data_IF_781616095574
#
_entry.id   IF_781616095574
#
_cell.length_a   1.000
_cell.length_b   1.000
_cell.length_c   1.000
_cell.angle_alpha   90.00
_cell.angle_beta   90.00
_cell.angle_gamma   90.00
#
_symmetry.space_group_name_H-M   'P 1'
#
loop_
_entity.id
_entity.type
_entity.pdbx_description
1 polymer ?
#
# COMPACT_ATOMS: atom_id res chain seq x y z
N UNK A 1 18.71 74.08 -29.87
CA UNK A 1 17.39 72.98 -29.52
C UNK A 1 17.64 71.53 -29.54
N UNK A 2 17.89 70.89 -28.23
CA UNK A 2 18.31 69.12 -28.14
C UNK A 2 17.36 68.75 -27.73
N UNK A 3 16.95 67.78 -28.15
CA UNK A 3 15.61 66.67 -27.82
C UNK A 3 16.69 65.95 -27.26
N UNK A 4 16.37 64.93 -26.07
CA UNK A 4 16.60 63.94 -25.25
C UNK A 4 15.82 63.18 -25.44
N UNK A 5 16.54 62.24 -25.59
CA UNK A 5 15.05 60.59 -26.09
C UNK A 5 15.82 60.02 -24.68
N UNK A 6 14.44 59.88 -23.71
CA UNK A 6 14.74 58.96 -22.75
C UNK A 6 13.92 57.49 -23.14
N UNK A 7 15.06 56.86 -22.57
CA UNK A 7 14.68 55.35 -23.47
C UNK A 7 14.12 54.36 -21.79
N UNK A 8 13.32 54.16 -21.91
CA UNK A 8 12.22 52.95 -21.07
C UNK A 8 13.14 52.06 -21.15
N UNK A 9 13.81 51.44 -20.31
CA UNK A 9 14.15 49.68 -19.98
C UNK A 9 13.19 49.57 -19.08
N UNK A 10 12.84 48.46 -19.92
CA UNK A 10 11.59 47.34 -19.02
C UNK A 10 11.76 46.29 -18.57
N UNK A 11 12.50 46.44 -17.40
CA UNK A 11 13.25 44.84 -16.67
C UNK A 11 12.10 43.93 -16.77
N UNK A 12 11.88 42.75 -17.36
CA UNK A 12 11.42 41.89 -17.01
C UNK A 12 11.90 40.97 -16.02
N UNK A 13 11.18 41.06 -15.00
CA UNK A 13 11.18 39.64 -13.30
C UNK A 13 10.69 38.78 -13.87
N UNK A 14 11.37 38.08 -14.15
CA UNK A 14 11.30 36.07 -14.10
C UNK A 14 11.08 36.15 -12.58
N UNK A 15 10.00 35.80 -11.99
CA UNK A 15 9.95 35.52 -11.07
C UNK A 15 10.09 33.68 -10.78
N UNK A 16 11.07 32.85 -10.63
CA UNK A 16 10.86 31.69 -11.17
C UNK A 16 10.21 31.17 -9.47
N UNK A 17 8.81 30.35 -9.68
CA UNK A 17 8.14 30.01 -8.48
C UNK A 17 8.67 28.85 -8.88
N UNK A 18 9.43 28.53 -7.25
CA UNK A 18 9.90 27.76 -6.56
C UNK A 18 8.82 26.69 -5.97
N UNK A 19 8.15 26.09 -6.28
CA UNK A 19 6.65 24.82 -5.71
C UNK A 19 7.30 24.98 -4.40
N UNK A 20 7.04 25.62 -3.53
CA UNK A 20 7.35 25.00 -1.79
C UNK A 20 6.78 23.64 -1.58
N UNK A 21 7.75 22.60 -1.58
CA UNK A 21 6.94 21.33 -1.10
C UNK A 21 6.09 21.79 0.09
N UNK A 22 4.82 21.66 0.08
CA UNK A 22 4.21 21.35 1.30
C UNK A 22 4.05 20.07 1.94
N UNK A 23 4.80 20.18 3.21
CA UNK A 23 5.33 19.57 4.02
C UNK A 23 4.01 18.41 4.45
N UNK A 24 3.55 17.82 3.54
CA UNK A 24 2.96 16.67 4.92
C UNK A 24 3.16 15.52 4.09
N UNK A 25 4.50 14.84 3.98
CA UNK A 25 5.19 14.00 4.22
C UNK A 25 5.46 12.96 4.86
N UNK A 26 4.45 11.76 5.19
CA UNK A 26 4.69 11.07 6.18
C UNK A 26 5.96 10.39 6.21
N UNK A 27 6.65 10.63 7.26
CA UNK A 27 8.35 10.40 7.12
C UNK A 27 8.56 9.18 8.08
N UNK A 28 8.15 8.17 7.42
CA UNK A 28 8.24 6.73 8.16
C UNK A 28 10.28 5.80 7.94
N UNK A 29 10.49 5.97 9.14
CA UNK A 29 12.05 5.86 9.30
C UNK A 29 11.93 4.72 10.02
N UNK A 30 12.55 3.67 9.95
CA UNK A 30 12.23 2.55 11.02
C UNK A 30 12.33 3.09 12.29
N UNK A 31 11.20 2.63 13.36
CA UNK A 31 11.15 3.70 14.60
C UNK A 31 9.84 4.58 14.49
N UNK A 32 9.59 4.92 13.41
CA UNK A 32 8.36 5.81 13.16
C UNK A 32 6.70 5.07 14.14
N UNK A 33 6.08 6.35 14.54
CA UNK A 33 4.74 5.93 15.43
C UNK A 33 3.83 4.88 14.84
N UNK A 34 2.95 4.35 15.19
CA UNK A 34 1.99 4.00 14.77
C UNK A 34 0.78 4.86 14.40
N UNK A 35 0.25 4.97 13.73
CA UNK A 35 -0.84 5.41 12.89
C UNK A 35 -2.02 4.61 12.57
N UNK A 36 -3.29 5.00 12.56
CA UNK A 36 -4.61 3.94 12.07
C UNK A 36 -4.16 3.59 10.21
N UNK A 37 -3.86 4.76 9.88
CA UNK A 37 -3.44 4.75 8.04
C UNK A 37 -2.79 3.38 7.80
N UNK A 38 -1.61 2.90 8.75
CA UNK A 38 -0.99 1.82 8.61
C UNK A 38 -1.63 0.75 8.23
N UNK A 39 -2.53 0.30 9.06
CA UNK A 39 -3.45 -0.73 8.55
C UNK A 39 -4.36 -0.70 7.91
N UNK A 40 -4.22 -0.72 6.40
CA UNK A 40 -5.46 -0.71 5.44
C UNK A 40 -6.25 -1.97 5.09
N UNK A 41 -6.62 -1.78 4.44
CA UNK A 41 -7.97 -2.47 3.77
C UNK A 41 -7.80 -2.43 2.33
N UNK A 42 -8.63 -3.52 1.44
CA UNK A 42 -9.35 -3.31 0.32
C UNK A 42 -10.30 -4.28 0.41
N UNK A 43 -11.19 -3.43 -0.27
CA UNK A 43 -12.52 -3.82 0.07
C UNK A 43 -13.88 -4.15 -1.82
N UNK A 44 -14.42 -5.03 -1.96
CA UNK A 44 -14.95 -5.30 -2.97
C UNK A 44 -15.77 -4.68 -2.74
N UNK A 45 -16.85 -3.85 -2.04
CA UNK A 45 -18.04 -3.24 -1.94
C UNK A 45 -18.21 -2.09 -0.72
N UNK A 46 -18.43 -1.22 -1.06
CA UNK A 46 -18.49 -0.02 -0.19
C UNK A 46 -19.84 -0.42 0.93
N UNK A 47 -20.87 -0.89 0.40
CA UNK A 47 -22.46 -1.37 1.17
C UNK A 47 -22.32 -2.25 1.72
N UNK A 48 -21.66 -3.71 0.93
CA UNK A 48 -21.56 -4.82 1.45
C UNK A 48 -20.70 -5.28 2.36
N UNK A 49 -21.05 -5.66 3.91
CA UNK A 49 -20.22 -6.29 4.76
C UNK A 49 -19.00 -5.37 5.26
N UNK A 50 -19.22 -4.37 5.58
CA UNK A 50 -18.28 -2.96 5.94
C UNK A 50 -17.13 -3.69 7.10
N UNK A 51 -15.86 -3.47 7.64
CA UNK A 51 -14.94 -4.01 7.85
C UNK A 51 -15.29 -4.19 10.20
N UNK A 52 -15.82 -4.61 10.98
CA UNK A 52 -15.82 -4.71 12.03
C UNK A 52 -14.67 -4.52 12.22
N UNK A 53 -13.39 -4.85 12.00
CA UNK A 53 -12.67 -4.43 12.56
C UNK A 53 -11.68 -3.30 12.52
N UNK A 54 -10.47 -2.12 13.29
CA UNK A 54 -10.25 -0.97 12.87
C UNK A 54 -9.34 -1.20 11.47
N UNK A 55 -9.30 0.01 10.72
CA UNK A 55 -8.64 0.34 10.28
C UNK A 55 -8.07 1.72 9.30
N UNK A 56 -7.26 2.52 8.66
CA UNK A 56 -7.27 3.84 8.69
C UNK A 56 -7.15 4.12 7.31
N UNK A 57 -7.53 3.00 6.67
CA UNK A 57 -6.94 3.27 4.89
C UNK A 57 -7.74 2.35 4.15
N UNK A 58 -8.17 3.06 3.32
CA UNK A 58 -9.08 1.73 2.47
C UNK A 58 -8.57 2.44 0.60
N UNK A 59 -8.28 1.23 0.18
CA UNK A 59 -8.17 0.84 -1.47
C UNK A 59 -9.47 0.29 -1.93
N UNK A 60 -10.05 1.19 -2.66
CA UNK A 60 -11.25 0.27 -3.21
C UNK A 60 -11.29 -0.46 -4.51
N UNK A 61 -12.11 -1.42 -4.97
CA UNK A 61 -12.41 -2.21 -6.10
C UNK A 61 -13.23 -1.23 -6.65
N UNK A 62 -13.33 -1.69 -8.49
CA UNK A 62 -14.18 -0.75 -9.27
C UNK A 62 -14.30 0.55 -9.18
N UNK A 63 -12.94 1.56 -9.55
CA UNK A 63 -12.70 2.53 -9.61
C UNK A 63 -12.04 2.72 -11.15
N UNK A 64 -12.16 1.55 -12.13
CA UNK A 64 -11.53 1.36 -13.87
C UNK A 64 -12.39 2.57 -14.39
N UNK A 65 -11.64 3.06 -14.87
CA UNK A 65 -11.41 4.36 -15.39
C UNK A 65 -12.56 4.25 -17.03
N UNK A 66 -12.62 3.25 -17.82
CA UNK A 66 -13.74 2.54 -18.92
C UNK A 66 -15.27 2.56 -17.55
N UNK A 67 -15.73 1.77 -16.78
CA UNK A 67 -16.78 2.41 -15.90
C UNK A 67 -16.80 3.78 -15.63
N UNK A 68 -15.88 4.76 -14.90
CA UNK A 68 -15.97 5.96 -14.71
C UNK A 68 -16.60 6.82 -16.00
N UNK A 69 -16.01 6.86 -16.93
CA UNK A 69 -16.03 7.21 -18.05
C UNK A 69 -16.00 6.11 -19.63
N UNK A 70 -17.57 5.69 -19.40
CA UNK A 70 -17.45 4.94 -20.83
C UNK A 70 -16.93 5.70 -21.86
N UNK A 71 -17.48 6.82 -22.08
CA UNK A 71 -17.22 7.71 -23.45
C UNK A 71 -16.57 8.98 -22.94
N UNK A 72 -15.76 10.00 -23.91
CA UNK A 72 -15.38 10.85 -23.58
C UNK A 72 -16.42 11.71 -22.85
N UNK A 73 -16.14 12.75 -21.76
CA UNK A 73 -17.51 13.10 -20.97
C UNK A 73 -18.44 12.67 -20.43
N UNK A 74 -18.90 11.29 -20.71
CA UNK A 74 -19.83 11.30 -20.31
C UNK A 74 -19.52 10.05 -19.13
N UNK A 75 -19.79 10.97 -17.94
CA UNK A 75 -19.32 10.16 -16.78
C UNK A 75 -20.08 9.56 -16.04
N UNK A 76 -20.21 8.62 -14.94
CA UNK A 76 -20.53 7.75 -14.12
C UNK A 76 -20.04 7.69 -12.46
N UNK A 77 -20.32 8.78 -11.87
CA UNK A 77 -19.73 8.90 -10.68
C UNK A 77 -20.50 8.48 -9.88
N UNK A 78 -21.38 7.38 -9.46
CA UNK A 78 -22.21 6.84 -8.66
C UNK A 78 -21.34 5.65 -7.78
N UNK A 79 -20.50 4.56 -8.49
CA UNK A 79 -19.77 4.23 -7.49
C UNK A 79 -18.45 4.79 -7.57
N UNK A 80 -17.99 5.84 -7.32
CA UNK A 80 -16.89 6.11 -6.75
C UNK A 80 -17.85 7.07 -5.49
N UNK A 81 -18.30 8.26 -5.78
CA UNK A 81 -19.41 8.55 -4.79
C UNK A 81 -19.84 7.59 -3.62
N UNK A 82 -20.37 6.86 -3.83
CA UNK A 82 -20.70 5.60 -2.99
C UNK A 82 -19.20 4.84 -2.17
N UNK A 83 -18.00 5.37 -2.95
CA UNK A 83 -16.84 4.81 -2.41
C UNK A 83 -16.11 6.23 -1.22
N UNK A 84 -16.37 7.10 -1.55
CA UNK A 84 -16.37 8.40 -0.77
C UNK A 84 -17.00 8.86 0.14
N UNK A 85 -18.16 8.58 -0.47
CA UNK A 85 -19.48 8.37 1.36
C UNK A 85 -19.31 7.28 2.23
N UNK A 86 -18.91 6.21 1.93
CA UNK A 86 -18.46 5.25 2.80
C UNK A 86 -17.16 5.42 3.75
N UNK A 87 -16.14 5.76 3.04
CA UNK A 87 -14.64 6.45 3.74
C UNK A 87 -15.26 7.59 4.87
N UNK A 88 -15.63 8.84 4.17
CA UNK A 88 -15.93 9.68 5.28
C UNK A 88 -17.11 9.28 6.20
N UNK A 89 -17.69 8.40 5.55
CA UNK A 89 -18.99 7.92 7.11
C UNK A 89 -17.73 7.36 8.15
N UNK A 90 -16.81 6.59 7.87
CA UNK A 90 -16.23 5.60 8.52
C UNK A 90 -14.88 6.49 9.43
N UNK A 91 -14.58 7.58 8.72
CA UNK A 91 -13.28 8.27 8.95
C UNK A 91 -12.16 7.54 8.43
N UNK A 92 -11.80 7.06 7.24
CA UNK A 92 -11.29 6.51 6.58
C UNK A 92 -10.51 6.93 5.76
N UNK A 93 -8.54 6.95 4.97
CA UNK A 93 -8.41 7.69 4.55
C UNK A 93 -8.80 6.92 2.86
N UNK A 94 -9.44 7.27 2.01
CA UNK A 94 -8.94 6.64 1.07
C UNK A 94 -8.02 6.58 -0.02
N UNK A 95 -7.90 6.00 -0.58
CA UNK A 95 -7.02 5.79 -2.51
C UNK A 95 -7.56 5.46 -3.48
N UNK A 96 -7.63 6.16 -4.06
CA UNK A 96 -8.08 6.19 -5.40
C UNK A 96 -7.32 5.65 -6.29
N UNK A 97 -7.75 4.80 -7.46
CA UNK A 97 -6.34 4.08 -8.23
C UNK A 97 -6.77 4.08 -9.51
N UNK A 98 -5.66 4.84 -10.26
CA UNK A 98 -5.91 5.04 -11.61
C UNK A 98 -5.64 3.76 -12.58
N UNK A 99 -7.01 3.27 -13.25
CA UNK A 99 -6.52 1.86 -13.98
C UNK A 99 -7.08 1.65 -15.09
N UNK A 100 -6.75 0.77 -16.22
CA UNK A 100 -7.24 0.34 -17.30
C UNK A 100 -7.63 1.31 -18.31
N UNK A 101 -6.84 1.61 -19.46
CA UNK A 101 -7.36 2.72 -20.36
C UNK A 101 -8.92 2.46 -21.16
N UNK A 102 -9.85 3.38 -21.43
CA UNK A 102 -10.68 2.77 -22.20
C UNK A 102 -10.83 2.54 -23.84
N UNK A 103 -11.43 2.08 -24.35
CA UNK A 103 -11.27 1.68 -25.58
C UNK A 103 -10.83 3.37 -26.21
N UNK A 104 -11.59 4.14 -26.04
CA UNK A 104 -11.69 5.23 -26.66
C UNK A 104 -10.90 6.15 -26.61
N UNK A 105 -10.04 6.02 -25.13
CA UNK A 105 -8.46 6.80 -25.10
C UNK A 105 -7.33 6.19 -25.27
N UNK A 106 -7.38 4.95 -26.05
CA UNK A 106 -6.26 4.40 -26.25
C UNK A 106 -5.27 4.55 -27.73
N UNK A 107 -4.17 4.48 -26.93
CA UNK A 107 -2.90 4.66 -28.17
C UNK A 107 -3.14 3.11 -29.12
N UNK A 108 -3.79 2.40 -28.79
CA UNK A 108 -4.02 0.57 -29.34
C UNK A 108 -5.23 0.29 -28.74
N UNK A 109 -6.37 0.91 -29.87
CA UNK A 109 -7.77 0.50 -28.96
C UNK A 109 -8.20 -0.78 -29.79
N UNK A 110 -7.31 -1.56 -30.69
CA UNK A 110 -7.31 -2.76 -31.66
C UNK A 110 -6.78 -3.59 -30.55
N UNK A 111 -5.75 -3.45 -29.48
CA UNK A 111 -5.11 -4.36 -28.58
C UNK A 111 -5.62 -5.30 -27.82
N UNK A 112 -5.65 -6.34 -27.95
CA UNK A 112 -6.21 -7.23 -27.02
C UNK A 112 -6.22 -7.13 -25.71
N UNK A 113 -7.11 -7.14 -24.55
CA UNK A 113 -6.71 -7.27 -23.49
C UNK A 113 -7.91 -8.07 -22.48
N UNK A 114 -7.25 -8.51 -21.74
CA UNK A 114 -8.10 -9.85 -20.50
C UNK A 114 -9.07 -9.57 -19.21
N UNK A 115 -8.69 -7.73 -19.19
CA UNK A 115 -9.16 -7.38 -18.02
C UNK A 115 -10.29 -6.52 -18.22
N UNK A 116 -10.73 -6.73 -19.59
CA UNK A 116 -11.89 -5.31 -20.16
C UNK A 116 -11.89 -5.24 -21.25
N UNK A 117 -12.60 -4.34 -22.12
CA UNK A 117 -12.66 -3.79 -23.41
C UNK A 117 -11.37 -4.27 -24.07
N UNK A 118 -10.62 -4.12 -25.25
CA UNK A 118 -9.83 -3.63 -26.00
C UNK A 118 -9.11 -2.91 -26.02
N UNK A 119 -7.43 -2.62 -26.25
CA UNK A 119 -7.04 -0.98 -25.43
C UNK A 119 -6.65 -1.17 -24.37
N UNK A 120 -7.04 -1.61 -23.22
CA UNK A 120 -7.48 -1.47 -21.76
C UNK A 120 -5.99 -1.31 -21.14
N UNK A 121 -4.77 -2.54 -21.72
CA UNK A 121 -3.78 -2.26 -20.89
C UNK A 121 -2.74 -1.47 -21.78
N UNK A 122 -3.22 -1.07 -22.96
CA UNK A 122 -2.39 -0.17 -23.64
C UNK A 122 -2.21 1.46 -22.92
N UNK A 123 -0.81 2.20 -23.13
CA UNK A 123 -1.18 3.56 -22.57
C UNK A 123 -2.08 4.56 -23.26
N UNK A 124 -2.94 5.13 -22.53
CA UNK A 124 -3.76 5.95 -22.70
C UNK A 124 -3.16 7.21 -23.82
N UNK A 125 -4.03 7.73 -25.02
CA UNK A 125 -3.55 9.50 -25.16
C UNK A 125 -3.24 10.24 -24.13
N UNK A 126 -2.23 11.06 -24.57
CA UNK A 126 -1.95 12.16 -23.49
C UNK A 126 -3.12 13.25 -23.17
N UNK A 127 -3.86 13.71 -24.02
CA UNK A 127 -5.27 14.35 -23.88
C UNK A 127 -6.43 13.52 -23.20
N UNK A 128 -6.88 12.63 -23.28
CA UNK A 128 -7.55 11.83 -22.69
C UNK A 128 -7.02 11.44 -21.28
N UNK A 129 -5.74 11.21 -20.92
CA UNK A 129 -5.45 11.10 -19.52
C UNK A 129 -5.82 12.37 -18.73
N UNK A 130 -5.17 13.36 -19.30
CA UNK A 130 -5.28 15.15 -19.05
C UNK A 130 -6.62 15.28 -18.86
N UNK A 131 -7.39 15.25 -19.08
CA UNK A 131 -8.83 15.33 -19.19
C UNK A 131 -9.51 14.56 -18.20
N UNK A 132 -9.06 13.00 -17.87
CA UNK A 132 -9.67 12.21 -17.31
C UNK A 132 -9.03 12.25 -15.64
N UNK A 133 -7.67 12.47 -15.90
CA UNK A 133 -7.26 13.01 -14.08
C UNK A 133 -7.77 14.63 -13.74
N UNK A 134 -7.85 15.54 -14.70
CA UNK A 134 -8.43 16.18 -14.41
C UNK A 134 -10.00 16.23 -13.34
N UNK A 135 -10.72 16.12 -14.73
CA UNK A 135 -12.55 15.43 -14.18
C UNK A 135 -12.88 14.96 -12.75
N UNK A 136 -10.89 13.56 -12.41
CA UNK A 136 -11.39 12.91 -11.01
C UNK A 136 -10.95 13.94 -9.93
N UNK A 137 -9.68 14.78 -10.32
CA UNK A 137 -9.54 15.51 -9.11
C UNK A 137 -10.05 16.60 -9.09
N UNK A 138 -10.82 17.25 -9.91
CA UNK A 138 -11.59 18.61 -9.56
C UNK A 138 -13.09 18.03 -8.73
N UNK A 139 -13.57 17.00 -9.08
CA UNK A 139 -14.63 16.27 -8.52
C UNK A 139 -14.45 15.87 -6.96
N UNK A 140 -13.41 15.69 -6.82
CA UNK A 140 -13.47 14.96 -5.26
C UNK A 140 -12.36 15.94 -4.62
N UNK A 141 -12.04 16.86 -5.00
CA UNK A 141 -10.58 17.86 -3.91
C UNK A 141 -11.06 17.56 -2.89
N UNK A 142 -10.38 17.43 -2.03
CA UNK A 142 -9.96 17.26 -0.63
C UNK A 142 -10.65 16.03 -0.06
N UNK A 143 -11.47 14.99 -0.78
CA UNK A 143 -12.48 13.86 -0.24
C UNK A 143 -11.58 12.88 -0.88
N UNK A 144 -10.53 12.30 -1.41
CA UNK A 144 -9.50 12.05 -1.80
C UNK A 144 -8.57 12.16 -1.17
N UNK A 145 -8.19 11.50 -0.38
CA UNK A 145 -6.71 11.62 0.34
C UNK A 145 -5.32 11.21 -0.81
N UNK A 146 -5.20 10.31 -1.53
CA UNK A 146 -4.28 9.80 -2.29
C UNK A 146 -5.00 9.26 -3.51
N UNK A 147 -3.79 9.57 -5.17
CA UNK A 147 -4.38 8.90 -6.24
C UNK A 147 -3.14 7.73 -6.31
N UNK A 148 -3.67 6.66 -6.61
CA UNK A 148 -2.56 5.75 -7.10
C UNK A 148 -2.82 5.64 -8.29
N UNK A 149 -1.24 5.40 -9.24
CA UNK A 149 -1.00 5.92 -10.53
C UNK A 149 -0.81 4.66 -11.71
N UNK A 150 -1.94 3.72 -11.74
CA UNK A 150 -2.05 2.61 -11.90
C UNK A 150 -1.77 1.30 -11.09
N UNK A 151 -2.44 -0.18 -11.88
CA UNK A 151 -1.89 -1.58 -10.83
C UNK A 151 -1.46 -1.51 -11.70
N UNK A 152 -0.27 -2.54 -10.88
CA UNK A 152 0.92 -3.60 -11.39
C UNK A 152 0.80 -3.69 -13.02
N UNK A 153 2.19 -2.39 -13.19
CA UNK A 153 2.34 -1.84 -14.70
C UNK A 153 3.72 -2.58 -15.51
N UNK A 154 4.04 -3.49 -13.97
CA UNK A 154 5.11 -4.50 -14.62
C UNK A 154 4.51 -6.25 -14.89
N UNK A 155 2.65 -6.29 -14.83
CA UNK A 155 2.19 -7.44 -15.69
C UNK A 155 1.35 -6.79 -16.62
N UNK A 156 2.00 -7.60 -17.59
CA UNK A 156 1.10 -7.43 -19.33
C UNK A 156 -0.25 -7.96 -19.34
N UNK A 157 -1.19 -8.04 -18.20
CA UNK A 157 -2.19 -7.76 -17.93
C UNK A 157 -2.83 -6.43 -17.76
N UNK A 158 -1.96 -5.90 -17.18
CA UNK A 158 -2.65 -4.67 -16.61
C UNK A 158 -1.75 -3.34 -17.74
N UNK A 159 -0.41 -3.20 -18.30
CA UNK A 159 0.06 -2.22 -18.68
C UNK A 159 1.02 -2.94 -20.22
N UNK A 160 0.79 -2.55 -20.58
CA UNK A 160 1.34 -2.69 -22.35
C UNK A 160 2.31 -1.81 -22.78
N UNK A 161 2.49 -0.65 -22.20
CA UNK A 161 3.58 0.12 -22.45
C UNK A 161 4.79 -0.08 -21.36
N UNK A 162 5.88 0.57 -21.23
CA UNK A 162 7.17 0.46 -21.15
C UNK A 162 6.81 1.47 -19.52
N UNK A 163 7.83 1.37 -18.73
CA UNK A 163 7.90 2.07 -17.45
C UNK A 163 8.67 3.63 -18.22
N UNK A 164 9.34 3.99 -19.22
CA UNK A 164 9.36 5.40 -19.46
C UNK A 164 7.96 5.77 -20.19
N UNK A 165 6.70 4.86 -20.71
CA UNK A 165 5.18 5.74 -21.12
C UNK A 165 4.89 6.05 -19.63
N UNK A 166 4.93 5.06 -18.69
CA UNK A 166 4.46 5.17 -17.55
C UNK A 166 4.96 6.46 -16.76
N UNK A 167 6.56 6.50 -16.52
CA UNK A 167 6.74 7.89 -16.08
C UNK A 167 6.31 9.05 -17.05
N UNK A 168 6.13 9.27 -18.07
CA UNK A 168 5.81 10.08 -19.23
C UNK A 168 4.13 10.79 -18.42
N UNK A 169 3.15 9.41 -18.27
CA UNK A 169 2.27 9.74 -17.78
C UNK A 169 2.06 10.02 -16.55
N UNK A 170 2.96 10.29 -15.55
CA UNK A 170 3.06 10.64 -14.50
C UNK A 170 3.42 12.41 -14.32
N UNK A 171 4.40 12.51 -15.09
CA UNK A 171 4.42 13.94 -15.52
C UNK A 171 3.41 14.80 -16.04
N UNK A 172 2.02 13.67 -16.67
CA UNK A 172 1.31 15.06 -16.83
C UNK A 172 0.40 15.20 -15.63
N UNK A 173 0.28 13.92 -15.00
CA UNK A 173 -1.07 13.77 -14.08
C UNK A 173 -0.11 14.32 -12.33
N UNK A 174 0.91 14.43 -12.72
CA UNK A 174 1.66 14.58 -10.98
C UNK A 174 1.34 16.47 -10.94
N UNK A 175 1.36 16.76 -11.72
CA UNK A 175 1.56 18.79 -11.64
C UNK A 175 -0.41 18.95 -11.73
N UNK A 176 -0.51 18.17 -12.31
CA UNK A 176 -2.53 18.29 -12.44
C UNK A 176 -2.58 18.19 -11.14
N UNK A 177 -2.54 17.17 -10.46
CA UNK A 177 -3.30 16.49 -9.09
C UNK A 177 -2.82 17.98 -8.15
N UNK A 178 -1.50 18.11 -8.37
CA UNK A 178 -0.61 19.51 -7.02
C UNK A 178 -1.50 20.85 -6.88
N UNK A 179 -1.45 21.18 -8.92
CA UNK A 179 -2.46 22.38 -9.12
C UNK A 179 -3.94 22.47 -8.74
N UNK A 180 -4.82 21.06 -8.59
CA UNK A 180 -6.13 20.84 -8.08
C UNK A 180 -6.01 20.99 -6.94
N UNK A 181 -5.21 19.90 -6.09
CA UNK A 181 -5.68 19.76 -4.65
C UNK A 181 -4.15 19.28 -4.30
N UNK A 182 -3.34 20.55 -4.05
CA UNK A 182 -2.11 20.82 -3.78
C UNK A 182 -1.72 19.77 -2.14
N UNK A 183 -2.76 19.22 -1.29
CA UNK A 183 -2.92 18.23 -0.32
C UNK A 183 -3.26 16.57 -0.69
N UNK A 184 -3.58 16.16 -2.38
CA UNK A 184 -3.34 14.98 -2.59
C UNK A 184 -2.25 14.04 -2.25
N UNK A 185 -2.13 13.25 -1.84
CA UNK A 185 -0.92 12.37 -2.25
C UNK A 185 -0.50 11.98 -3.41
N UNK A 186 0.21 11.56 -4.08
CA UNK A 186 0.26 11.03 -5.56
C UNK A 186 0.97 10.07 -5.20
N UNK A 187 1.03 8.44 -4.98
CA UNK A 187 1.17 7.30 -4.99
C UNK A 187 1.91 6.75 -6.48
N UNK A 188 3.10 6.12 -6.76
CA UNK A 188 3.21 5.70 -7.38
C UNK A 188 2.49 4.67 -8.28
N UNK A 189 2.54 4.60 -9.57
CA UNK A 189 2.26 3.13 -10.11
C UNK A 189 3.04 1.95 -8.79
N UNK A 190 2.01 0.84 -8.32
CA UNK A 190 2.02 0.05 -7.57
C UNK A 190 2.51 -1.32 -8.45
N UNK A 191 4.08 -1.41 -8.35
CA UNK A 191 4.29 -2.79 -9.33
C UNK A 191 4.28 -4.56 -8.36
N UNK A 192 3.72 -5.48 -9.12
CA UNK A 192 2.83 -7.02 -8.10
C UNK A 192 4.87 -7.53 -8.13
N UNK A 193 4.74 -8.67 -6.92
CA UNK A 193 5.67 -9.34 -6.27
C UNK A 193 5.77 -10.16 -7.28
N UNK A 194 4.72 -10.69 -7.78
CA UNK A 194 4.08 -11.55 -8.91
C UNK A 194 3.91 -10.83 -10.49
N UNK A 195 4.05 -9.99 -10.51
CA UNK A 195 4.11 -9.71 -12.13
C UNK A 195 5.02 -10.05 -13.07
N UNK A 196 4.65 -10.62 -14.16
CA UNK A 196 5.46 -11.06 -15.13
C UNK A 196 5.22 -10.19 -16.42
N UNK A 197 6.08 -10.03 -17.25
CA UNK A 197 6.95 -10.52 -17.47
C UNK A 197 8.49 -9.99 -16.87
N UNK A 198 7.99 -8.98 -15.93
CA UNK A 198 9.38 -8.05 -15.71
C UNK A 198 9.21 -8.00 -13.58
N UNK A 199 10.67 -8.84 -13.49
CA UNK A 199 10.02 -8.09 -11.57
C UNK A 199 9.83 -6.78 -11.49
N UNK A 200 9.45 -7.45 -10.00
CA UNK A 200 8.80 -5.31 -9.68
C UNK A 200 9.84 -4.63 -9.37
N UNK A 201 11.23 -4.89 -8.75
CA UNK A 201 11.93 -4.43 -8.29
C UNK A 201 13.24 -3.85 -9.96
N UNK A 202 12.92 -4.69 -10.46
CA UNK A 202 13.70 -4.14 -11.99
C UNK A 202 12.84 -3.09 -12.59
N UNK A 203 11.81 -3.78 -12.80
CA UNK A 203 10.26 -2.52 -13.15
C UNK A 203 10.47 -0.83 -12.67
N UNK A 204 10.60 -1.05 -11.06
CA UNK A 204 10.73 0.17 -10.35
C UNK A 204 12.09 0.87 -11.18
N UNK A 205 12.94 -0.09 -10.91
CA UNK A 205 14.25 1.17 -11.56
C UNK A 205 14.82 1.31 -13.07
N UNK A 206 13.97 0.79 -13.60
CA UNK A 206 13.93 1.31 -14.77
C UNK A 206 12.06 2.53 -15.03
N UNK A 207 11.83 2.66 -14.19
CA UNK A 207 10.59 3.70 -14.05
C UNK A 207 11.38 4.84 -13.55
N UNK A 208 12.05 4.87 -12.27
CA UNK A 208 13.33 5.54 -11.52
C UNK A 208 14.07 6.35 -12.73
N UNK A 209 14.69 5.26 -13.63
CA UNK A 209 15.79 5.84 -14.51
C UNK A 209 15.14 6.60 -15.32
N UNK A 210 13.90 6.34 -15.92
CA UNK A 210 13.02 7.32 -16.49
C UNK A 210 12.66 8.82 -16.04
N UNK A 211 13.02 8.90 -15.04
CA UNK A 211 12.63 10.22 -13.99
C UNK A 211 10.94 9.99 -13.60
N UNK A 212 10.84 8.93 -13.40
CA UNK A 212 9.33 9.02 -12.72
C UNK A 212 9.35 9.10 -11.14
N UNK A 213 10.47 9.24 -10.65
CA UNK A 213 10.23 9.56 -9.05
C UNK A 213 10.10 11.11 -8.97
N UNK A 214 10.27 12.07 -9.93
CA UNK A 214 10.15 13.13 -9.65
C UNK A 214 8.85 13.85 -9.68
N UNK A 215 7.87 12.66 -9.56
CA UNK A 215 5.73 12.69 -9.85
C UNK A 215 5.59 11.90 -9.07
N UNK A 216 5.93 11.72 -7.76
CA UNK A 216 5.30 10.65 -6.95
C UNK A 216 6.06 11.66 -5.14
N UNK A 217 4.79 11.52 -4.45
CA UNK A 217 5.24 11.73 -2.98
C UNK A 217 5.39 10.55 -2.36
N UNK A 218 5.06 9.20 -2.59
CA UNK A 218 5.12 7.84 -1.98
C UNK A 218 5.42 6.59 -3.25
N UNK A 219 5.98 5.93 -3.12
CA UNK A 219 6.22 4.75 -3.69
C UNK A 219 5.43 3.18 -3.40
N UNK A 220 4.93 2.69 -4.02
CA UNK A 220 4.27 1.51 -3.62
C UNK A 220 4.77 0.33 -4.58
N UNK A 221 4.09 -1.06 -3.58
CA UNK A 221 3.97 -1.66 -4.63
C UNK A 221 3.09 -2.80 -3.72
N UNK A 222 2.96 -4.43 -4.47
CA UNK A 222 2.01 -5.19 -3.68
C UNK A 222 2.86 -6.41 -3.13
N UNK A 223 2.86 -6.54 -2.01
CA UNK A 223 3.42 -7.69 -1.29
C UNK A 223 2.27 -8.91 -1.29
N UNK A 224 2.61 -9.64 -1.91
CA UNK A 224 2.26 -10.92 -2.18
C UNK A 224 3.66 -11.81 -1.64
N UNK A 225 3.05 -12.65 -0.57
CA UNK A 225 4.30 -13.27 -0.17
C UNK A 225 3.68 -14.88 -1.06
N UNK A 226 3.45 -15.35 -2.21
CA UNK A 226 2.88 -16.33 -2.88
C UNK A 226 2.45 -15.85 -4.30
N UNK A 227 2.33 -17.52 -4.99
CA UNK A 227 2.38 -17.15 -6.42
C UNK A 227 0.69 -17.51 -6.42
N UNK A 228 0.28 -17.43 -7.44
CA UNK A 228 -1.67 -18.34 -7.72
C UNK A 228 -1.74 -19.84 -7.75
N UNK A 229 -1.93 -20.06 -6.81
CA UNK A 229 -2.89 -21.74 -6.43
C UNK A 229 -1.26 -22.59 -6.27
N UNK A 230 -0.07 -21.84 -5.44
CA UNK A 230 0.90 -22.68 -5.05
C UNK A 230 0.58 -22.29 -3.81
N UNK A 231 1.30 -22.89 -2.79
CA UNK A 231 1.67 -22.69 -1.46
C UNK A 231 2.08 -21.20 -1.76
N UNK A 232 1.55 -20.53 -0.41
CA UNK A 232 2.47 -19.14 0.35
C UNK A 232 3.72 -19.60 0.62
N UNK A 233 4.69 -18.86 0.23
CA UNK A 233 5.83 -18.13 1.18
C UNK A 233 5.63 -17.57 2.53
N UNK A 234 6.39 -18.00 3.46
CA UNK A 234 6.91 -17.88 4.54
C UNK A 234 6.63 -15.88 4.24
N UNK A 235 5.87 -15.07 5.20
CA UNK A 235 5.81 -13.80 5.46
C UNK A 235 7.18 -13.12 5.44
N UNK A 236 8.23 -13.68 6.08
CA UNK A 236 9.34 -13.71 6.51
C UNK A 236 10.30 -13.21 5.02
N UNK A 237 10.24 -13.68 3.85
CA UNK A 237 10.69 -13.43 2.94
C UNK A 237 10.05 -11.48 2.51
N UNK A 238 9.17 -11.26 2.90
CA UNK A 238 8.83 -9.55 2.92
C UNK A 238 9.79 -8.83 2.97
N UNK A 239 10.77 -9.57 3.90
CA UNK A 239 12.03 -8.50 4.78
C UNK A 239 12.96 -8.68 3.11
N UNK A 240 13.24 -9.53 2.73
CA UNK A 240 13.92 -9.46 1.10
C UNK A 240 13.58 -8.73 0.06
N UNK A 241 12.16 -8.36 -0.04
CA UNK A 241 11.62 -7.79 -0.76
C UNK A 241 11.44 -6.63 -0.71
N UNK A 242 11.44 -6.18 0.79
CA UNK A 242 11.52 -4.32 1.06
C UNK A 242 12.74 -4.04 0.79
N UNK A 243 13.99 -4.86 1.10
CA UNK A 243 15.32 -4.53 1.13
C UNK A 243 15.86 -4.23 -0.04
N UNK A 244 14.98 -4.99 -1.18
CA UNK A 244 15.20 -4.76 -2.77
C UNK A 244 14.79 -3.49 -2.93
N UNK A 245 13.67 -3.07 -2.67
CA UNK A 245 12.96 -1.83 -3.41
C UNK A 245 13.41 -0.74 -2.66
N UNK A 246 13.88 -0.78 -1.20
CA UNK A 246 14.24 0.25 -0.60
C UNK A 246 15.80 0.27 -1.09
N UNK A 247 17.06 -0.81 -1.70
CA UNK A 247 17.79 -0.57 -2.35
C UNK A 247 17.55 -0.37 -3.78
N UNK A 248 17.05 0.02 -4.52
CA UNK A 248 16.56 0.74 -5.60
C UNK A 248 16.12 2.30 -5.56
N UNK A 249 15.37 2.34 -4.40
CA UNK A 249 14.78 3.91 -4.11
C UNK A 249 16.29 4.49 -3.17
N UNK A 250 17.17 3.59 -3.07
CA UNK A 250 18.28 4.60 -2.58
C UNK A 250 19.05 4.84 -3.83
N UNK A 251 19.46 4.05 -5.02
CA UNK A 251 20.13 4.55 -5.69
C UNK A 251 19.70 5.72 -6.95
N UNK A 252 18.50 6.33 -6.49
CA UNK A 252 17.64 7.29 -6.91
C UNK A 252 17.77 8.71 -5.83
N UNK A 253 17.87 8.46 -5.06
CA UNK A 253 18.10 9.49 -3.81
C UNK A 253 16.71 9.64 -2.87
N UNK A 254 16.17 8.04 -2.96
CA UNK A 254 14.36 8.44 -2.26
C UNK A 254 14.75 7.66 -1.35
N UNK A 255 15.76 7.28 -0.73
CA UNK A 255 15.58 6.61 0.79
C UNK A 255 14.88 7.08 1.61
N UNK A 256 14.56 8.57 1.57
CA UNK A 256 13.15 9.18 3.00
C UNK A 256 11.93 9.27 2.51
N UNK A 257 11.85 8.57 1.49
CA UNK A 257 10.47 8.65 0.25
C UNK A 257 9.27 7.66 1.16
N UNK A 258 8.22 7.41 1.54
CA UNK A 258 7.77 6.60 2.04
C UNK A 258 7.11 5.85 0.96
N UNK A 259 6.86 3.94 1.69
CA UNK A 259 7.39 2.67 0.92
C UNK A 259 5.61 2.55 1.14
N UNK A 260 4.53 2.09 0.34
CA UNK A 260 3.21 1.77 0.92
C UNK A 260 3.19 0.31 0.24
N UNK A 261 3.07 -0.57 0.64
CA UNK A 261 2.01 -1.98 0.22
C UNK A 261 0.53 -1.73 -0.01
N UNK A 262 0.12 -1.70 -1.15
CA UNK A 262 -1.46 -1.14 -1.46
C UNK A 262 -2.19 -2.35 -1.73
N UNK A 263 -1.53 -3.19 -1.94
CA UNK A 263 -2.54 -4.40 -1.90
C UNK A 263 -1.28 -5.94 -1.55
N UNK A 264 -2.10 -6.88 -0.55
CA UNK A 264 -1.17 -7.90 -0.78
C UNK A 264 -1.58 -8.86 1.09
N UNK A 265 -0.57 -9.98 0.45
CA UNK A 265 -1.54 -10.53 1.39
C UNK A 265 -0.99 -12.45 1.31
N UNK A 266 -1.08 -13.32 1.08
CA UNK A 266 -1.03 -14.85 0.76
C UNK A 266 -0.97 -15.39 -0.77
N UNK A 267 -1.60 -14.25 -0.99
CA UNK A 267 -2.26 -14.86 -3.02
C UNK A 267 -3.37 -15.54 -3.14
N UNK A 268 -4.22 -15.52 -4.59
CA UNK A 268 -4.87 -16.26 -4.99
C UNK A 268 -4.90 -17.86 -4.61
N UNK A 269 -5.78 -18.10 -4.19
CA UNK A 269 -6.05 -19.39 -3.41
C UNK A 269 -4.67 -20.35 -3.12
N UNK A 270 -3.99 -19.71 -2.38
CA UNK A 270 -2.82 -20.17 -2.41
C UNK A 270 -2.87 -21.22 -0.59
N UNK A 271 -2.02 -21.87 -0.24
CA UNK A 271 -2.76 -22.84 -0.17
C UNK A 271 -2.01 -22.92 1.28
N UNK A 272 -2.70 -22.46 2.71
CA UNK A 272 -2.26 -22.73 3.97
C UNK A 272 -3.10 -23.47 4.96
N UNK A 273 -2.44 -23.74 5.40
CA UNK A 273 -3.11 -25.46 6.09
C UNK A 273 -4.24 -25.05 6.39
N UNK A 274 -4.65 -24.34 7.40
CA UNK A 274 -5.86 -24.36 8.48
C UNK A 274 -5.48 -22.75 8.94
N UNK A 275 -7.16 -22.74 9.09
CA UNK A 275 -7.41 -20.82 10.10
C UNK A 275 -6.05 -20.10 11.02
N UNK A 276 -5.25 -21.33 11.95
CA UNK A 276 -4.24 -21.14 12.80
C UNK A 276 -3.36 -20.81 11.98
N UNK A 277 -2.96 -21.34 10.87
CA UNK A 277 -1.75 -20.65 10.19
C UNK A 277 -2.14 -19.38 9.01
N UNK A 278 -3.48 -19.48 8.73
CA UNK A 278 -4.02 -18.15 8.06
C UNK A 278 -3.71 -16.90 9.05
N UNK A 279 -4.12 -17.09 10.30
CA UNK A 279 -4.07 -15.89 11.51
C UNK A 279 -2.20 -15.56 11.68
N UNK A 280 -1.83 -16.53 12.42
CA UNK A 280 -0.20 -16.25 12.12
C UNK A 280 0.44 -15.66 10.91
N UNK A 281 0.01 -16.17 9.78
CA UNK A 281 0.50 -15.49 8.29
C UNK A 281 0.43 -14.15 8.71
N UNK A 282 -1.08 -13.54 8.63
CA UNK A 282 -1.47 -12.12 8.88
C UNK A 282 -0.33 -11.45 10.14
N UNK A 283 -0.55 -12.07 11.25
CA UNK A 283 -0.30 -11.58 11.50
C UNK A 283 1.46 -10.87 11.55
N UNK A 284 2.31 -12.09 11.31
CA UNK A 284 4.22 -12.01 10.69
C UNK A 284 4.14 -10.67 9.77
N UNK A 285 2.91 -10.91 8.64
CA UNK A 285 3.09 -9.87 7.53
C UNK A 285 3.18 -8.50 8.00
N UNK A 286 2.00 -8.50 8.82
CA UNK A 286 1.78 -6.93 8.92
C UNK A 286 2.63 -6.56 9.95
N UNK A 287 3.33 -7.23 11.16
CA UNK A 287 4.57 -7.28 11.97
C UNK A 287 5.40 -6.99 10.97
N UNK A 288 5.80 -7.54 10.66
CA UNK A 288 7.22 -7.16 9.44
C UNK A 288 7.19 -5.81 8.72
N UNK A 289 6.12 -5.81 7.85
CA UNK A 289 6.20 -4.54 7.41
C UNK A 289 6.34 -3.31 8.22
N UNK A 290 5.62 -3.04 9.34
CA UNK A 290 5.79 -2.34 10.09
C UNK A 290 7.32 -1.72 11.04
N UNK A 291 7.66 -2.98 11.12
CA UNK A 291 9.42 -2.79 11.93
C UNK A 291 10.36 -2.40 10.73
N UNK A 292 10.14 -2.71 9.40
CA UNK A 292 10.67 -2.40 8.12
C UNK A 292 10.41 -0.81 7.93
N UNK A 293 9.66 -0.51 8.89
CA UNK A 293 8.69 1.39 8.46
C UNK A 293 7.96 1.12 7.17
N UNK A 294 7.22 0.60 6.46
CA UNK A 294 6.26 0.63 5.49
C UNK A 294 5.22 1.08 6.26
N UNK A 295 5.16 2.32 5.11
CA UNK A 295 4.12 3.17 6.03
C UNK A 295 2.51 2.96 5.84
N UNK A 296 2.35 1.80 4.86
CA UNK A 296 0.71 1.66 5.31
C UNK A 296 0.94 0.36 4.37
N UNK A 297 0.12 -0.40 4.88
CA UNK A 297 0.31 -1.90 4.43
C UNK A 297 -1.76 -2.53 4.43
N UNK A 298 -1.81 -2.62 3.03
CA UNK A 298 -3.21 -2.63 2.70
C UNK A 298 -3.68 -4.30 2.34
N UNK A 299 -4.28 -5.03 3.01
CA UNK A 299 -4.41 -6.45 3.27
C UNK A 299 -5.78 -6.82 1.99
N UNK A 300 -5.59 -7.57 1.42
CA UNK A 300 -6.52 -8.23 0.07
C UNK A 300 -6.29 -9.35 0.42
N UNK A 301 -8.16 -9.52 0.82
CA UNK A 301 -9.02 -8.55 1.17
C UNK A 301 -9.95 -9.31 2.30
N UNK A 302 -11.11 -8.40 2.50
CA UNK A 302 -11.97 -8.62 3.74
C UNK A 302 -13.11 -9.91 3.45
N UNK A 303 -13.46 -9.79 2.79
CA UNK A 303 -14.73 -10.65 2.22
C UNK A 303 -14.42 -11.38 0.96
N UNK A 304 -13.89 -11.52 0.35
CA UNK A 304 -12.88 -12.10 -0.43
C UNK A 304 -12.44 -14.07 -0.38
N UNK A 305 -13.40 -15.29 -0.59
CA UNK A 305 -12.86 -16.05 -0.84
C UNK A 305 -11.71 -16.88 -1.26
N UNK A 306 -11.15 -16.08 -1.97
CA UNK A 306 -10.07 -16.38 -3.29
C UNK A 306 -8.80 -16.02 -2.85
N UNK A 307 -8.84 -14.97 -1.85
CA UNK A 307 -7.38 -14.13 -1.54
C UNK A 307 -7.14 -14.13 -0.49
N UNK A 308 -8.18 -14.96 0.63
CA UNK A 308 -7.97 -14.94 2.03
C UNK A 308 -8.64 -13.50 2.47
N UNK A 309 -9.58 -14.72 3.38
CA UNK A 309 -10.94 -13.66 3.79
C UNK A 309 -10.87 -13.17 5.13
N UNK A 310 -11.07 -12.01 5.41
CA UNK A 310 -10.73 -11.60 6.87
C UNK A 310 -12.56 -11.70 7.68
N UNK A 311 -13.31 -12.82 6.84
CA UNK A 311 -14.54 -11.84 7.22
C UNK A 311 -15.12 -13.20 6.12
N UNK A 312 -16.63 -14.27 7.30
CA UNK A 312 -17.50 -14.87 6.21
C UNK A 312 -18.70 -14.73 6.50
N UNK A 313 -19.96 -15.06 5.27
CA UNK A 313 -20.91 -14.41 5.20
C UNK A 313 -21.46 -15.42 6.53
N UNK A 314 -22.72 -15.55 6.87
CA UNK A 314 -22.81 -16.30 8.23
C UNK A 314 -22.36 -16.45 9.26
N UNK A 315 -21.04 -16.72 8.89
CA UNK A 315 -19.82 -16.70 10.63
C UNK A 315 -19.14 -15.56 11.29
N UNK A 316 -19.04 -14.41 10.29
CA UNK A 316 -18.64 -13.41 10.64
C UNK A 316 -16.82 -13.56 10.26
N UNK A 317 -16.01 -12.87 11.72
CA UNK A 317 -14.47 -13.04 11.70
C UNK A 317 -13.88 -14.39 11.52
N UNK A 318 -12.92 -13.97 10.65
CA UNK A 318 -12.25 -15.98 10.61
C UNK A 318 -11.20 -15.29 12.00
N UNK A 319 -10.50 -16.43 11.94
CA UNK A 319 -9.41 -16.49 12.73
C UNK A 319 -8.36 -15.56 12.48
N UNK A 320 -7.94 -15.71 11.03
CA UNK A 320 -7.34 -14.17 10.48
C UNK A 320 -7.70 -12.83 10.71
N UNK A 321 -8.78 -12.59 10.69
CA UNK A 321 -9.65 -11.10 10.84
C UNK A 321 -9.56 -11.14 12.61
N UNK A 322 -9.45 -12.06 13.14
CA UNK A 322 -9.52 -11.49 15.12
C UNK A 322 -7.68 -11.14 15.14
N UNK A 323 -7.01 -11.80 14.58
CA UNK A 323 -5.34 -11.70 14.21
C UNK A 323 -5.28 -10.50 13.96
N UNK A 324 -5.95 -9.84 12.54
CA UNK A 324 -6.01 -8.19 12.50
C UNK A 324 -6.07 -7.48 13.56
N UNK A 325 -7.21 -8.00 14.24
CA UNK A 325 -7.61 -6.79 14.39
C UNK A 325 -7.40 -6.63 16.24
N UNK A 326 -6.44 -8.03 16.45
CA UNK A 326 -5.27 -7.87 17.70
C UNK A 326 -3.89 -7.53 17.33
N UNK A 327 -3.32 -7.53 16.10
CA UNK A 327 -2.63 -6.87 15.34
C UNK A 327 -2.63 -5.49 15.46
N UNK A 328 -3.16 -5.04 15.35
CA UNK A 328 -3.90 -3.50 15.24
C UNK A 328 -4.06 -3.23 16.97
N UNK A 329 -3.98 -4.00 17.92
CA UNK A 329 -4.13 -3.50 19.39
C UNK A 329 -2.47 -3.64 19.46
N UNK A 330 -2.03 -4.52 19.07
CA UNK A 330 -0.35 -4.67 19.51
C UNK A 330 0.53 -3.30 19.01
N UNK A 331 0.09 -2.92 17.90
CA UNK A 331 0.56 -1.34 17.22
C UNK A 331 -0.08 0.02 17.67
N UNK A 332 -1.00 -0.06 18.19
CA UNK A 332 -1.85 0.89 18.82
C UNK A 332 -0.96 2.08 19.86
N UNK A 333 -1.22 2.85 20.14
CA UNK A 333 -0.08 3.53 20.35
C UNK A 333 1.74 3.38 20.75
N UNK A 334 2.18 2.62 19.52
CA UNK A 334 3.31 2.02 19.45
C UNK A 334 4.21 3.52 18.99
N UNK A 335 5.33 3.80 19.24
CA UNK A 335 6.17 5.08 18.98
C UNK A 335 7.31 4.61 18.10
N UNK A 336 8.02 3.24 18.30
CA UNK A 336 9.09 2.62 17.67
C UNK A 336 8.69 1.62 17.39
N UNK A 337 9.66 0.31 16.85
CA UNK A 337 9.57 -1.10 16.30
C UNK A 337 11.11 -1.48 16.18
N UNK A 338 11.92 -2.03 16.43
CA UNK A 338 12.64 -2.50 16.08
C UNK A 338 12.57 -4.12 14.91
N UNK A 339 13.22 -3.57 13.70
CA UNK A 339 12.97 -4.90 12.56
C UNK A 339 12.69 -6.59 13.42
N UNK A 340 12.26 -6.80 12.53
CA UNK A 340 11.81 -8.18 12.90
C UNK A 340 12.67 -9.14 12.46
N UNK A 341 13.55 -9.92 13.16
CA UNK A 341 15.12 -10.96 12.67
C UNK A 341 14.67 -12.10 13.09
N UNK A 342 15.12 -12.89 12.11
CA UNK A 342 15.78 -14.43 13.69
C UNK A 342 16.73 -14.39 14.32
N UNK A 343 16.66 -14.61 15.69
CA UNK A 343 17.43 -14.87 16.70
C UNK A 343 17.93 -15.72 16.41
N UNK A 344 17.76 -17.18 16.65
CA UNK A 344 17.88 -18.52 16.16
C UNK A 344 17.09 -19.01 15.62
N UNK A 345 18.03 -20.14 15.16
CA UNK A 345 17.36 -21.07 13.73
C UNK A 345 15.76 -20.72 13.41
N UNK A 346 14.83 -21.16 13.74
CA UNK A 346 13.50 -20.61 13.26
C UNK A 346 12.97 -19.76 14.21
N UNK A 347 13.46 -19.30 15.51
CA UNK A 347 12.82 -18.11 16.26
C UNK A 347 13.03 -16.69 15.58
N UNK A 348 12.32 -16.12 15.47
CA UNK A 348 12.03 -14.74 15.11
C UNK A 348 11.61 -13.64 16.61
N UNK A 349 12.60 -12.82 16.52
CA UNK A 349 11.99 -11.22 17.40
C UNK A 349 11.65 -10.09 16.64
N UNK A 350 11.18 -9.24 17.64
CA UNK A 350 10.96 -7.81 17.57
C UNK A 350 10.46 -7.11 18.65
N UNK A 351 10.83 -5.81 18.94
CA UNK A 351 10.67 -5.28 20.28
C UNK A 351 9.79 -4.02 20.13
N UNK A 352 8.51 -3.71 20.57
CA UNK A 352 7.29 -2.88 20.23
C UNK A 352 7.68 -1.73 21.12
N UNK A 353 7.73 -0.65 21.17
CA UNK A 353 8.11 0.54 22.25
C UNK A 353 6.44 1.42 22.31
N UNK A 354 6.04 1.06 22.94
CA UNK A 354 4.72 2.68 23.41
C UNK A 354 5.11 2.93 24.61
N UNK A 355 5.46 4.14 24.67
CA UNK A 355 5.79 5.04 25.68
C UNK A 355 7.14 4.54 26.54
N UNK A 356 7.01 4.43 27.67
CA UNK A 356 7.90 4.21 28.39
C UNK A 356 8.03 2.55 28.46
N UNK A 357 7.20 1.74 28.07
CA UNK A 357 6.52 0.11 27.97
C UNK A 357 7.42 -0.44 26.72
N UNK A 358 8.22 -1.41 26.91
CA UNK A 358 8.51 -2.20 25.72
C UNK A 358 7.89 -3.53 26.04
N UNK A 359 7.59 -3.57 24.55
CA UNK A 359 7.13 -5.46 24.04
C UNK A 359 7.89 -6.17 23.76
N UNK A 360 7.70 -7.51 23.49
CA UNK A 360 8.40 -8.69 22.70
C UNK A 360 7.45 -9.37 22.10
N UNK A 361 7.51 -8.68 21.00
CA UNK A 361 7.18 -10.29 20.07
C UNK A 361 7.97 -11.66 19.78
N UNK A 362 7.72 -12.75 19.20
CA UNK A 362 8.46 -13.50 19.33
C UNK A 362 6.99 -14.50 18.63
N UNK A 363 8.13 -15.39 17.78
CA UNK A 363 7.12 -16.56 16.84
C UNK A 363 8.40 -17.16 16.60
N UNK A 364 7.93 -18.84 15.83
CA UNK A 364 8.48 -19.57 14.95
C UNK A 364 8.31 -19.79 13.87
N UNK A 365 9.53 -19.63 12.98
CA UNK A 365 8.65 -19.56 11.04
C UNK A 365 8.98 -21.27 10.71
N UNK A 366 9.15 -21.84 11.47
CA UNK A 366 9.30 -23.69 10.84
C UNK A 366 8.45 -24.36 11.57
N UNK A 367 7.73 -24.23 12.56
CA UNK A 367 6.81 -25.06 13.42
C UNK A 367 7.54 -24.90 14.82
N UNK A 368 6.94 -25.82 16.17
CA UNK A 368 7.50 -25.52 17.48
C UNK A 368 8.07 -25.25 17.90
N UNK A 369 8.56 -24.44 18.87
CA UNK A 369 10.30 -24.55 19.91
C UNK A 369 9.81 -24.20 20.62
N UNK A 370 10.90 -24.62 21.49
CA UNK A 370 10.97 -23.78 23.26
C UNK A 370 11.74 -22.08 22.87
N UNK A 371 11.21 -20.98 23.97
CA UNK A 371 11.49 -19.93 23.85
C UNK A 371 11.59 -19.78 24.93
N UNK A 372 12.66 -19.27 25.85
CA UNK A 372 12.90 -19.25 27.49
C UNK A 372 13.48 -17.15 27.59
N UNK A 373 13.91 -16.60 26.39
CA UNK A 373 14.90 -15.25 26.88
C UNK A 373 13.53 -14.65 26.77
N UNK A 374 12.87 -14.19 27.86
CA UNK A 374 11.60 -13.33 28.03
C UNK A 374 12.26 -12.90 29.47
N UNK A 375 13.23 -12.91 29.99
CA UNK A 375 13.23 -12.04 31.01
C UNK A 375 12.95 -10.46 31.17
N UNK A 376 12.25 -10.14 32.64
CA UNK A 376 11.35 -9.12 32.27
C UNK A 376 9.75 -8.78 32.12
N UNK A 377 9.62 -9.86 31.64
CA UNK A 377 8.03 -10.21 31.00
C UNK A 377 7.18 -11.09 32.23
N UNK A 378 5.76 -10.91 32.57
CA UNK A 378 5.54 -11.78 33.24
C UNK A 378 4.31 -12.31 32.50
N UNK A 379 3.99 -11.60 31.71
CA UNK A 379 2.79 -12.52 30.96
C UNK A 379 2.88 -12.38 29.33
N UNK A 380 1.99 -13.19 28.00
CA UNK A 380 1.82 -13.14 27.09
C UNK A 380 0.88 -12.86 26.59
N UNK A 381 0.53 -12.51 25.22
CA UNK A 381 -1.14 -12.62 24.49
C UNK A 381 -0.39 -13.21 22.97
N UNK A 382 -1.43 -13.78 22.64
CA UNK A 382 -1.36 -14.60 21.72
C UNK A 382 -2.07 -14.14 20.54
N UNK A 383 -2.12 -14.68 19.47
CA UNK A 383 -2.73 -13.77 18.09
C UNK A 383 -4.33 -13.47 18.06
N UNK A 384 -5.06 -14.58 18.64
CA UNK A 384 -6.22 -14.70 19.36
C UNK A 384 -6.73 -13.32 20.77
N UNK A 385 -5.48 -12.91 21.01
CA UNK A 385 -6.09 -12.11 22.01
C UNK A 385 -5.91 -12.83 23.48
N UNK A 386 -5.42 -14.36 23.84
CA UNK A 386 -5.60 -14.86 25.31
C UNK A 386 -4.38 -14.36 25.85
N UNK A 387 -4.65 -14.18 27.20
CA UNK A 387 -3.51 -13.97 27.94
C UNK A 387 -3.21 -14.75 28.70
N UNK A 388 -2.09 -15.02 28.58
CA UNK A 388 -0.99 -16.28 29.53
C UNK A 388 0.18 -15.80 30.48
N UNK A 389 -0.06 -15.80 31.46
CA UNK A 389 1.02 -15.70 32.46
C UNK A 389 2.33 -16.41 32.40
N UNK A 390 3.46 -15.82 32.12
CA UNK A 390 5.03 -16.26 32.46
C UNK A 390 5.17 -16.71 33.54
N UNK A 391 5.47 -18.09 33.37
CA UNK A 391 6.02 -18.95 34.51
C UNK A 391 7.47 -19.08 34.90
N UNK A 392 7.87 -18.51 34.14
CA UNK A 392 9.99 -18.57 34.18
C UNK A 392 10.05 -19.72 33.36
N UNK A 393 9.25 -20.83 33.01
CA UNK A 393 9.69 -21.67 32.08
C UNK A 393 9.74 -21.22 30.60
N UNK A 394 10.09 -22.37 30.11
CA UNK A 394 10.23 -21.99 28.35
C UNK A 394 8.77 -21.81 27.79
N UNK A 395 8.83 -21.12 27.07
CA UNK A 395 7.46 -21.38 26.46
C UNK A 395 7.07 -21.64 25.03
N UNK A 396 6.33 -22.93 24.38
CA UNK A 396 6.15 -23.20 23.24
C UNK A 396 5.75 -21.78 22.22
N UNK A 397 6.60 -21.45 21.27
CA UNK A 397 6.40 -20.61 20.32
C UNK A 397 6.05 -21.24 18.89
N UNK A 398 5.26 -21.29 18.13
CA UNK A 398 4.91 -21.88 16.62
C UNK A 398 4.81 -20.33 15.70
N UNK A 399 4.67 -20.53 14.54
CA UNK A 399 3.75 -19.78 13.55
C UNK A 399 2.84 -18.66 14.03
N UNK A 400 2.11 -18.82 14.79
CA UNK A 400 1.27 -17.76 15.43
C UNK A 400 1.77 -16.80 16.18
N UNK A 401 2.56 -15.62 16.26
CA UNK A 401 3.38 -14.54 17.22
C UNK A 401 2.37 -14.52 18.42
N UNK A 402 3.29 -13.69 19.33
CA UNK A 402 2.71 -13.99 21.01
C UNK A 402 3.40 -13.05 21.23
N UNK A 403 3.28 -11.71 21.87
CA UNK A 403 3.62 -10.76 22.36
C UNK A 403 3.29 -10.56 24.05
N UNK A 404 5.10 -10.25 24.23
CA UNK A 404 5.56 -10.26 25.96
C UNK A 404 5.49 -9.21 26.50
N UNK A 405 4.66 -8.97 27.51
CA UNK A 405 4.05 -7.66 28.47
C UNK A 405 5.14 -7.82 29.63
N UNK A 406 5.47 -6.59 30.07
CA UNK A 406 6.27 -6.09 31.46
C UNK A 406 4.98 -5.75 32.29
N UNK A 407 4.95 -6.30 33.31
CA UNK A 407 4.07 -5.94 34.20
C UNK A 407 3.72 -4.03 34.10
#
# INVERSE_FOLDING_TARGET
>A
MRRALAGFFMLLLVISVQAQKSQRTPSHSSGAAFTPQFMGMNLLSPTRHWPTVQFGSLRPAGTTWGFVESARGNFDWHGVDTWVAAANSHHVALTYVFLNTPQWASTRPNEKCNRGMNGCAAPPTDEAWQHFVTAVVTRYKGRIESYEMWNEPNAIGFFTGSASDMAHLMSIAYPLIKSIDPQAIVVSPATSSSGWPTPYDKWLDQFLKAGGGKYVDVIAWHAYAGRTNQPATPPEDLANQIRSIKSVMAKYGLSNMPLWDTEGGWGKNSQIPDEQAQAGFLARWYLIQFSYGIARAYWYQWDNTDYGTLWREGSGETRAGKAYAQVYSWLDGATAMTPCAPLHGSVWTCSVQKGANKYLVVWSSSGPTEFSNYTGFSSFRDAAGEKHTSTGQPVTVDSSPILFQSQ
#
